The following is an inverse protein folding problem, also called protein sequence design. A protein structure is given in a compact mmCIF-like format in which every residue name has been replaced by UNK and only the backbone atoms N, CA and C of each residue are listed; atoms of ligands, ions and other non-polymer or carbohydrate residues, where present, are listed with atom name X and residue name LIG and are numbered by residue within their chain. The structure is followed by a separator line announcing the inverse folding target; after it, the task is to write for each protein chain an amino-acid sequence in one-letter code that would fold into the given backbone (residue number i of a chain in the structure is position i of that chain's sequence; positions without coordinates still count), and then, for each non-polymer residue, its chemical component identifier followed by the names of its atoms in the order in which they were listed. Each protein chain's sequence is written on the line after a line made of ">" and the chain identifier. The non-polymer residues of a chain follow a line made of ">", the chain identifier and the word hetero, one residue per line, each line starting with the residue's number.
data_IF_191489812941
#
_entry.id   IF_191489812941
#
_cell.length_a   1.000
_cell.length_b   1.000
_cell.length_c   1.000
_cell.angle_alpha   90.00
_cell.angle_beta   90.00
_cell.angle_gamma   90.00
#
_symmetry.space_group_name_H-M   'P 1'
#
loop_
_entity.id
_entity.type
_entity.pdbx_description
1 polymer ?
#
# COMPACT_ATOMS: atom_id res chain seq x y z
N UNK A 1 -0.35 36.37 -21.65
CA UNK A 1 -0.87 36.60 -22.86
C UNK A 1 0.07 36.97 -23.56
N UNK A 2 0.65 35.90 -24.81
CA UNK A 2 1.53 36.12 -25.25
C UNK A 2 1.02 36.30 -26.87
N UNK A 3 1.30 37.53 -27.96
CA UNK A 3 1.19 37.32 -29.35
C UNK A 3 1.42 36.29 -29.63
N UNK A 4 0.56 35.84 -30.83
CA UNK A 4 0.85 34.86 -31.34
C UNK A 4 1.46 35.47 -33.32
N UNK A 5 2.89 34.68 -33.46
CA UNK A 5 3.34 34.49 -35.15
C UNK A 5 2.88 34.26 -36.03
N UNK A 6 2.44 34.24 -36.71
CA UNK A 6 1.92 33.37 -38.07
C UNK A 6 2.42 33.78 -39.26
N UNK A 7 3.09 32.53 -40.22
CA UNK A 7 3.71 32.76 -41.18
C UNK A 7 3.44 31.65 -42.56
N UNK A 8 2.67 31.70 -43.57
CA UNK A 8 1.99 30.98 -44.38
C UNK A 8 2.38 31.41 -45.76
N UNK A 9 2.45 30.14 -46.48
CA UNK A 9 3.18 30.36 -47.88
C UNK A 9 2.19 29.36 -48.97
N UNK A 10 1.93 29.54 -50.02
CA UNK A 10 0.96 29.02 -50.76
C UNK A 10 1.52 29.28 -52.40
N UNK A 11 1.11 27.88 -53.14
CA UNK A 11 0.88 28.37 -54.70
C UNK A 11 -0.33 28.64 -55.44
N UNK A 12 -0.69 29.68 -56.01
CA UNK A 12 -1.74 30.47 -56.70
C UNK A 12 -1.74 30.25 -58.09
N UNK A 13 -3.10 30.21 -58.37
CA UNK A 13 -3.17 29.92 -59.78
C UNK A 13 -4.37 31.10 -59.52
N UNK A 14 -4.14 32.55 -60.68
CA UNK A 14 -4.77 33.42 -61.33
C UNK A 14 -5.11 33.60 -62.76
N UNK A 15 -6.48 33.80 -63.04
CA UNK A 15 -6.94 33.82 -64.41
C UNK A 15 -6.40 32.18 -65.28
N UNK A 16 -6.50 31.10 -64.67
CA UNK A 16 -5.90 29.67 -65.17
C UNK A 16 -4.62 29.75 -65.34
N UNK A 17 -3.82 30.40 -65.11
CA UNK A 17 -2.07 30.66 -65.02
C UNK A 17 -1.60 30.15 -63.85
N UNK A 18 -0.86 29.18 -63.55
CA UNK A 18 -0.38 28.68 -62.54
C UNK A 18 1.17 29.02 -62.35
N UNK A 19 1.87 29.05 -61.51
CA UNK A 19 3.12 29.50 -60.76
C UNK A 19 3.66 30.63 -60.51
N UNK A 20 2.43 31.32 -59.50
CA UNK A 20 2.59 32.17 -58.58
C UNK A 20 2.77 31.50 -56.85
N UNK A 21 4.06 32.20 -56.51
CA UNK A 21 3.97 32.16 -54.99
C UNK A 21 3.41 33.29 -54.19
N UNK A 22 2.61 33.00 -52.88
CA UNK A 22 1.97 33.96 -52.46
C UNK A 22 3.30 33.17 -50.79
N UNK A 23 3.41 34.44 -50.08
CA UNK A 23 4.18 34.30 -49.00
C UNK A 23 3.08 35.46 -47.95
N UNK A 24 2.50 34.93 -46.83
CA UNK A 24 1.98 35.87 -45.99
C UNK A 24 2.65 36.14 -43.99
N UNK A 25 3.15 37.22 -43.52
CA UNK A 25 3.09 37.23 -42.06
C UNK A 25 2.04 37.79 -41.40
N UNK A 26 2.02 37.62 -39.92
CA UNK A 26 0.86 38.02 -39.62
C UNK A 26 1.16 37.96 -38.03
N UNK A 27 0.93 39.25 -36.98
CA UNK A 27 0.98 38.91 -35.72
C UNK A 27 -0.36 39.06 -35.26
N UNK A 28 -0.68 38.04 -34.39
CA UNK A 28 -2.38 38.15 -33.85
C UNK A 28 -2.05 38.55 -32.27
N UNK A 29 -2.75 39.80 -31.98
CA UNK A 29 -2.64 40.02 -30.69
C UNK A 29 -4.37 40.14 -30.24
N UNK A 30 -4.81 39.15 -29.04
CA UNK A 30 -5.75 39.47 -28.66
C UNK A 30 -6.37 40.62 -27.62
N UNK A 31 -6.90 40.91 -27.76
CA UNK A 31 -7.76 41.93 -27.58
C UNK A 31 -8.33 41.78 -25.96
N UNK A 32 -9.53 40.68 -26.00
CA UNK A 32 -10.00 40.44 -25.03
C UNK A 32 -9.41 38.71 -24.49
N UNK A 33 -9.13 38.51 -23.19
CA UNK A 33 -8.03 37.71 -22.56
C UNK A 33 -8.99 36.68 -21.46
N UNK A 34 -10.09 36.89 -21.78
CA UNK A 34 -11.30 36.26 -20.30
C UNK A 34 -11.00 34.79 -20.55
N UNK A 35 -10.91 33.95 -21.65
CA UNK A 35 -10.94 32.84 -21.35
C UNK A 35 -9.53 32.05 -21.31
N UNK A 36 -8.75 32.70 -22.08
CA UNK A 36 -7.07 32.31 -21.51
C UNK A 36 -6.96 32.73 -20.06
N UNK A 37 -7.47 33.17 -19.19
CA UNK A 37 -7.32 33.14 -18.18
C UNK A 37 -8.59 32.39 -16.96
N UNK A 38 -9.16 31.77 -17.84
CA UNK A 38 -10.02 31.05 -16.95
C UNK A 38 -9.24 29.61 -17.31
N UNK A 39 -9.19 29.37 -18.94
CA UNK A 39 -8.03 28.25 -18.61
C UNK A 39 -6.87 28.15 -17.55
N UNK A 40 -6.20 29.40 -17.84
CA UNK A 40 -4.65 29.04 -16.62
C UNK A 40 -5.12 29.09 -15.41
N UNK A 41 -6.27 29.61 -15.05
CA UNK A 41 -7.06 29.31 -13.68
C UNK A 41 -7.65 28.04 -13.43
N UNK A 42 -8.02 26.87 -14.24
CA UNK A 42 -8.09 25.82 -14.23
C UNK A 42 -7.21 24.55 -13.92
N UNK A 43 -6.08 25.21 -15.33
CA UNK A 43 -5.11 24.56 -14.88
C UNK A 43 -4.39 24.88 -13.90
N UNK A 44 -4.15 26.03 -12.87
CA UNK A 44 -3.61 25.97 -11.60
C UNK A 44 -4.34 25.48 -10.86
N UNK A 45 -5.92 25.14 -10.32
CA UNK A 45 -6.14 24.22 -9.70
C UNK A 45 -5.96 22.37 -10.10
N UNK A 46 -6.08 22.32 -11.16
CA UNK A 46 -5.94 20.68 -11.75
C UNK A 46 -4.58 20.59 -11.16
N UNK A 47 -3.52 21.58 -11.47
CA UNK A 47 -1.91 21.25 -10.72
C UNK A 47 -2.47 21.46 -9.17
N UNK A 48 -2.89 21.94 -8.37
CA UNK A 48 -2.87 22.27 -6.93
C UNK A 48 -3.60 20.64 -6.42
N UNK A 49 -4.55 19.88 -7.52
CA UNK A 49 -5.60 18.91 -6.92
C UNK A 49 -4.31 18.00 -7.25
N UNK A 50 -3.25 17.83 -8.65
CA UNK A 50 -2.64 16.73 -8.37
C UNK A 50 -1.41 16.84 -7.25
N UNK A 51 -1.17 17.61 -7.13
CA UNK A 51 -0.31 17.78 -5.65
C UNK A 51 -0.80 17.34 -3.84
N UNK A 52 -2.05 17.60 -4.49
CA UNK A 52 -3.07 17.36 -2.77
C UNK A 52 -3.00 16.01 -3.06
N UNK A 53 -3.48 15.27 -3.98
CA UNK A 53 -3.56 13.67 -3.86
C UNK A 53 -1.80 13.29 -4.22
N UNK A 54 -0.67 13.56 -4.47
CA UNK A 54 0.25 13.06 -4.39
C UNK A 54 0.61 13.35 -2.92
N UNK A 55 0.75 14.28 -2.33
CA UNK A 55 0.85 14.67 -0.42
C UNK A 55 -0.16 13.62 0.44
N UNK A 56 -1.43 13.63 -0.21
CA UNK A 56 -2.14 11.95 0.22
C UNK A 56 -1.42 10.88 0.24
N UNK A 57 -1.29 10.29 -0.45
CA UNK A 57 -0.89 9.21 -1.23
C UNK A 57 0.51 8.85 -0.34
N UNK A 58 1.36 9.84 -0.33
CA UNK A 58 2.64 10.12 0.35
C UNK A 58 2.16 9.46 1.63
N UNK A 59 1.51 10.03 2.71
CA UNK A 59 0.88 10.21 4.29
C UNK A 59 0.20 8.78 4.15
N UNK A 60 -0.67 8.21 2.83
CA UNK A 60 -1.23 7.04 3.11
C UNK A 60 -0.35 6.01 3.53
N UNK A 61 0.92 5.86 2.16
CA UNK A 61 1.69 4.87 2.50
C UNK A 61 2.63 4.88 3.89
N UNK A 62 2.81 6.28 4.13
CA UNK A 62 3.78 6.32 5.78
C UNK A 62 2.96 5.73 6.80
N UNK A 63 1.53 6.14 6.83
CA UNK A 63 0.23 5.28 7.83
C UNK A 63 0.27 3.92 7.63
N UNK A 64 0.26 4.05 6.09
CA UNK A 64 0.26 1.84 5.88
C UNK A 64 1.86 1.28 6.07
N UNK A 65 2.63 1.74 6.55
CA UNK A 65 4.12 1.20 6.70
C UNK A 65 4.05 1.03 8.04
N UNK A 66 3.67 2.15 8.94
CA UNK A 66 3.98 2.35 10.80
C UNK A 66 3.14 1.39 10.85
N UNK A 67 1.22 1.44 10.21
CA UNK A 67 0.39 -0.49 10.83
C UNK A 67 1.35 -1.20 10.46
N UNK A 68 1.78 -1.93 9.61
CA UNK A 68 2.41 -3.02 9.28
C UNK A 68 3.59 -3.34 10.02
N UNK A 69 4.48 -2.09 10.29
CA UNK A 69 6.14 -2.07 11.58
C UNK A 69 5.43 -2.56 12.41
N UNK A 70 3.73 -1.82 13.30
CA UNK A 70 3.14 -2.45 14.41
C UNK A 70 2.50 -3.77 15.01
N UNK A 71 2.16 -3.78 13.76
CA UNK A 71 1.94 -5.32 13.11
C UNK A 71 2.74 -6.22 13.61
N UNK A 72 3.33 -6.20 13.02
CA UNK A 72 4.95 -7.12 12.77
C UNK A 72 5.40 -7.43 14.45
N UNK A 73 5.93 -6.06 14.93
CA UNK A 73 6.25 -6.23 16.46
C UNK A 73 5.51 -6.54 17.40
N UNK A 74 4.07 -6.51 17.04
CA UNK A 74 3.01 -7.26 18.11
C UNK A 74 3.17 -8.45 17.74
N UNK A 75 3.25 -9.36 16.82
CA UNK A 75 2.61 -10.71 16.27
C UNK A 75 4.57 -11.18 16.61
N UNK A 76 5.44 -10.87 16.38
CA UNK A 76 6.96 -11.04 16.78
C UNK A 76 6.63 -11.58 18.60
N UNK A 77 6.54 -10.71 19.17
CA UNK A 77 6.80 -10.81 20.42
C UNK A 77 5.63 -11.57 21.32
N UNK A 78 4.41 -11.92 20.20
CA UNK A 78 3.29 -12.93 21.02
C UNK A 78 3.70 -14.13 20.14
N UNK A 79 4.49 -14.59 18.67
CA UNK A 79 4.98 -15.49 18.99
C UNK A 79 6.26 -16.78 19.45
N UNK A 80 7.10 -14.79 19.82
CA UNK A 80 8.24 -15.60 20.86
C UNK A 80 7.76 -15.94 22.21
N UNK A 81 6.82 -15.71 22.75
CA UNK A 81 6.06 -16.16 23.73
C UNK A 81 5.72 -17.42 23.86
N UNK A 82 5.18 -17.59 22.40
CA UNK A 82 4.42 -19.43 22.54
C UNK A 82 5.55 -19.98 22.55
N UNK A 83 6.84 -19.85 21.59
CA UNK A 83 7.63 -20.49 21.02
C UNK A 83 8.80 -20.91 22.49
N UNK A 84 9.05 -19.77 23.24
CA UNK A 84 9.69 -20.15 24.23
C UNK A 84 9.41 -20.28 25.86
N UNK A 85 8.34 -20.15 25.89
CA UNK A 85 7.54 -19.99 26.86
C UNK A 85 5.59 -20.95 27.00
N UNK A 86 5.01 -20.97 26.62
CA UNK A 86 3.79 -21.67 26.27
C UNK A 86 4.13 -23.04 25.27
N UNK A 87 4.58 -23.34 24.64
CA UNK A 87 5.11 -24.56 24.21
C UNK A 87 5.72 -25.90 24.75
N UNK A 88 6.89 -25.29 25.35
CA UNK A 88 7.38 -26.07 26.68
C UNK A 88 6.88 -26.54 27.44
N UNK A 89 5.98 -25.41 28.23
CA UNK A 89 4.84 -25.68 29.13
C UNK A 89 4.07 -26.62 29.14
N UNK A 90 3.53 -26.83 27.76
CA UNK A 90 2.33 -27.66 27.31
C UNK A 90 2.99 -28.90 26.90
N UNK A 91 4.24 -29.39 26.35
CA UNK A 91 5.15 -30.52 26.31
C UNK A 91 5.29 -30.95 27.54
N UNK A 92 5.67 -30.26 28.63
CA UNK A 92 5.84 -30.72 30.44
C UNK A 92 4.83 -31.05 30.76
N UNK A 93 3.46 -30.39 30.72
CA UNK A 93 2.05 -30.60 31.09
C UNK A 93 1.82 -32.13 30.58
N UNK A 94 2.16 -32.57 29.13
CA UNK A 94 1.66 -33.55 28.27
C UNK A 94 2.35 -34.81 28.81
N UNK A 95 3.77 -34.39 29.36
CA UNK A 95 4.66 -35.64 29.88
C UNK A 95 4.42 -35.83 31.08
N UNK A 96 4.08 -34.95 32.15
CA UNK A 96 3.92 -35.26 33.57
C UNK A 96 1.67 -35.96 34.05
N UNK A 97 1.22 -35.02 32.91
CA UNK A 97 -0.11 -35.92 33.01
C UNK A 97 -0.39 -37.46 32.48
N UNK A 98 1.08 -37.91 31.44
CA UNK A 98 0.80 -38.95 31.16
C UNK A 98 1.20 -40.02 32.53
N UNK A 99 2.36 -39.50 32.89
CA UNK A 99 2.83 -40.56 33.99
C UNK A 99 1.94 -40.27 35.06
N UNK A 100 1.31 -39.16 36.08
CA UNK A 100 0.16 -39.14 36.79
C UNK A 100 -0.29 -40.44 36.79
N UNK A 101 -1.29 -40.41 35.54
CA UNK A 101 -2.00 -41.21 34.78
C UNK A 101 -1.75 -42.56 35.11
N UNK A 102 -0.75 -42.96 34.98
CA UNK A 102 0.00 -44.58 34.57
C UNK A 102 0.39 -44.62 36.58
N UNK A 103 0.90 -43.46 37.23
CA UNK A 103 0.46 -43.99 38.15
C UNK A 103 -0.23 -44.01 39.10
N UNK A 104 -1.66 -43.69 39.00
CA UNK A 104 -3.03 -44.04 39.41
C UNK A 104 -3.17 -42.51 39.90
N UNK A 105 -2.25 -41.40 39.99
CA UNK A 105 -1.91 -40.16 40.92
C UNK A 105 -3.37 -39.29 40.43
N UNK A 106 -3.50 -39.18 39.00
CA UNK A 106 -4.73 -38.89 38.46
C UNK A 106 -5.81 -39.94 38.07
N UNK A 107 -7.00 -39.19 37.68
CA UNK A 107 -7.62 -39.87 36.88
C UNK A 107 -8.12 -39.89 35.71
N UNK A 108 -8.91 -40.87 34.80
CA UNK A 108 -8.92 -40.66 33.15
C UNK A 108 -9.16 -38.86 32.55
N UNK A 109 -10.02 -38.34 33.87
CA UNK A 109 -10.86 -37.72 33.38
C UNK A 109 -10.02 -36.11 33.00
N UNK A 110 -9.29 -35.75 34.51
CA UNK A 110 -7.96 -34.93 34.57
C UNK A 110 -7.20 -35.07 33.50
N UNK A 111 -6.42 -36.74 33.27
CA UNK A 111 -5.97 -36.80 32.32
C UNK A 111 -6.29 -36.03 30.75
N UNK A 112 -7.38 -36.36 30.37
CA UNK A 112 -7.83 -35.72 29.11
C UNK A 112 -7.96 -34.82 28.98
N UNK A 113 -8.28 -34.03 30.38
CA UNK A 113 -8.36 -32.38 30.05
C UNK A 113 -6.94 -31.38 30.01
N UNK A 114 -5.98 -32.20 30.58
CA UNK A 114 -4.60 -31.82 30.49
C UNK A 114 -4.28 -31.40 29.32
N UNK A 115 -4.38 -32.93 28.77
CA UNK A 115 -3.89 -32.95 27.13
C UNK A 115 -4.62 -32.04 25.82
N UNK A 116 -5.92 -31.87 26.31
CA UNK A 116 -6.69 -31.48 26.14
C UNK A 116 -6.22 -29.34 26.00
N UNK A 117 -6.05 -29.22 26.97
CA UNK A 117 -5.34 -27.98 26.99
C UNK A 117 -4.06 -27.54 26.59
N UNK A 118 -3.08 -28.57 26.60
CA UNK A 118 -1.85 -28.85 25.91
C UNK A 118 -2.24 -29.19 24.22
N UNK A 119 -2.95 -29.63 23.72
CA UNK A 119 -3.58 -29.15 22.31
C UNK A 119 -4.14 -27.91 21.89
N UNK A 120 -4.86 -27.53 22.99
CA UNK A 120 -5.11 -26.09 22.88
C UNK A 120 -3.90 -25.14 22.25
N UNK A 121 -3.19 -25.47 23.27
CA UNK A 121 -2.01 -24.33 23.76
C UNK A 121 -1.51 -24.25 22.01
N UNK A 122 -0.92 -25.67 21.96
CA UNK A 122 -0.60 -26.14 20.16
C UNK A 122 -0.94 -25.31 19.42
N UNK A 123 -2.42 -24.98 19.14
CA UNK A 123 -2.73 -24.42 18.32
C UNK A 123 -3.23 -23.28 18.23
N UNK A 124 -2.99 -22.77 19.63
CA UNK A 124 -3.09 -21.22 19.53
C UNK A 124 -1.70 -20.27 19.23
N UNK A 125 -0.70 -21.38 19.20
CA UNK A 125 0.73 -20.91 18.68
C UNK A 125 0.94 -21.23 17.51
N UNK A 126 0.00 -22.31 16.62
CA UNK A 126 0.64 -22.02 15.28
C UNK A 126 -0.53 -20.75 14.80
N UNK A 127 -1.44 -20.33 15.07
CA UNK A 127 -2.13 -19.15 14.68
C UNK A 127 -1.33 -17.82 15.09
N UNK A 128 -0.58 -17.92 15.91
CA UNK A 128 0.39 -16.84 16.93
C UNK A 128 1.05 -16.74 15.28
N UNK A 129 1.84 -17.82 14.95
CA UNK A 129 3.15 -18.11 14.02
C UNK A 129 2.43 -17.50 12.41
N UNK A 130 1.44 -17.79 12.28
CA UNK A 130 1.08 -17.90 11.19
C UNK A 130 0.45 -16.07 10.65
N UNK A 131 -0.06 -15.32 11.99
CA UNK A 131 -0.22 -14.02 12.19
C UNK A 131 1.59 -13.24 12.48
N UNK A 132 2.56 -13.68 12.97
CA UNK A 132 3.64 -13.44 12.86
C UNK A 132 4.35 -13.55 11.27
N UNK A 133 4.44 -14.21 10.61
CA UNK A 133 4.42 -14.76 9.43
C UNK A 133 3.47 -14.18 8.50
N UNK A 134 2.38 -13.88 8.64
CA UNK A 134 2.03 -12.59 7.57
C UNK A 134 1.56 -10.94 8.05
N UNK A 135 2.03 -10.96 8.76
CA UNK A 135 2.69 -9.34 9.73
C UNK A 135 4.26 -8.75 8.70
N UNK A 136 4.99 -10.40 8.92
CA UNK A 136 6.36 -10.31 8.19
C UNK A 136 6.50 -10.21 6.79
N UNK A 137 5.53 -10.54 6.00
CA UNK A 137 5.29 -10.37 4.30
C UNK A 137 4.80 -9.12 4.40
N UNK A 138 4.01 -8.34 5.08
CA UNK A 138 3.34 -7.22 5.24
C UNK A 138 4.14 -6.29 5.15
N UNK A 139 5.02 -6.24 6.54
CA UNK A 139 6.14 -5.52 6.48
C UNK A 139 6.76 -5.17 4.97
N UNK A 140 7.40 -6.47 4.82
CA UNK A 140 8.74 -6.70 3.30
C UNK A 140 7.84 -6.11 2.30
N UNK A 141 6.24 -6.11 2.14
CA UNK A 141 5.89 -5.43 0.88
C UNK A 141 6.44 -3.87 0.58
N UNK A 142 6.85 -3.02 1.80
CA UNK A 142 6.91 -1.43 2.40
C UNK A 142 8.38 -1.48 1.80
N UNK A 143 9.38 -2.30 2.38
CA UNK A 143 11.07 -2.33 2.29
C UNK A 143 11.39 -2.86 1.09
N UNK A 144 10.86 -3.49 0.29
CA UNK A 144 11.60 -3.93 -1.13
C UNK A 144 11.34 -2.80 -1.95
#
# INVERSE_FOLDING_TARGET
>A
MLPTFNLQGGIQQVNGNSGFYTYQAGISIPLFSGSDKSRAKAAKIASQIVTADADFKERQIESEYQQALQAYQKWEEAWQFYKNESLPLAEEQRKGALLAYREGAVDYAAFTQIIRDAIQTEMDALEALEQYLTALFKLEYYTL
#
